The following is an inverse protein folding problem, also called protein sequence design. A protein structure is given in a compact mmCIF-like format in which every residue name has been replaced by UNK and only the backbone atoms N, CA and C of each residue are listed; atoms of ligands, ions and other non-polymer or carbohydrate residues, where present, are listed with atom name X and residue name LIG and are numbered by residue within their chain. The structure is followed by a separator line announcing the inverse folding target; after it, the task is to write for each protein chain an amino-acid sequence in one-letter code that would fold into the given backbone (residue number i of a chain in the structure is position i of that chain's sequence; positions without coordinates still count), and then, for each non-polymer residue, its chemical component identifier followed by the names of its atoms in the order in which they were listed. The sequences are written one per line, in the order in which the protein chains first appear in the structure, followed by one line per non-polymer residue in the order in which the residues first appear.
data_IF_677609661258
#
_entry.id   IF_677609661258
#
_cell.length_a   1.000
_cell.length_b   1.000
_cell.length_c   1.000
_cell.angle_alpha   90.00
_cell.angle_beta   90.00
_cell.angle_gamma   90.00
#
_symmetry.space_group_name_H-M   'P 1'
#
loop_
_entity.id
_entity.type
_entity.pdbx_description
1 polymer ?
#
# COMPACT_ATOMS: atom_id res chain seq x y z
N UNK A 1 -4.32 -14.52 17.49
CA UNK A 1 -3.90 -14.85 18.64
C UNK A 1 -3.55 -13.21 19.09
N UNK A 2 -4.15 -12.11 19.85
CA UNK A 2 -4.30 -10.75 19.81
C UNK A 2 -3.22 -10.54 21.24
N UNK A 3 -2.38 -10.25 21.60
CA UNK A 3 -1.64 -9.62 22.70
C UNK A 3 -2.40 -8.97 23.36
N UNK A 4 -3.20 -9.10 24.17
CA UNK A 4 -3.85 -8.66 25.17
C UNK A 4 -1.95 -7.24 25.76
N UNK A 5 -2.45 -6.13 25.54
CA UNK A 5 -0.69 -5.18 26.36
C UNK A 5 -1.98 -5.01 27.35
N UNK A 6 -1.49 -5.85 28.52
CA UNK A 6 -1.91 -5.20 30.03
C UNK A 6 -1.54 -3.71 30.08
N UNK A 7 -1.99 -2.78 29.93
CA UNK A 7 -2.06 -1.57 30.60
C UNK A 7 -2.28 -1.42 31.83
N UNK A 8 -1.50 -1.89 33.08
CA UNK A 8 -2.17 -1.20 34.25
C UNK A 8 -2.18 0.27 34.25
N UNK A 9 -3.93 0.20 34.72
CA UNK A 9 -4.53 1.60 35.54
C UNK A 9 -4.66 2.29 34.89
N UNK A 10 -5.59 2.70 34.17
CA UNK A 10 -6.18 3.90 33.27
C UNK A 10 -7.12 3.80 32.94
N UNK A 11 -8.27 4.73 34.25
CA UNK A 11 -9.51 3.77 34.03
C UNK A 11 -10.39 5.26 33.42
N UNK A 12 -11.08 5.45 32.69
CA UNK A 12 -12.34 6.20 32.72
C UNK A 12 -13.51 6.44 33.17
N UNK A 13 -13.99 8.00 33.38
CA UNK A 13 -14.87 8.03 34.25
C UNK A 13 -16.49 8.57 33.67
N UNK A 14 -17.50 8.62 34.39
CA UNK A 14 -18.27 8.89 33.46
C UNK A 14 -18.62 10.13 34.85
N UNK A 15 -19.17 11.09 34.35
CA UNK A 15 -19.92 12.30 34.59
C UNK A 15 -20.57 12.88 35.18
N UNK A 16 -20.99 13.95 36.29
CA UNK A 16 -22.83 13.72 36.27
C UNK A 16 -23.88 13.78 34.84
N UNK A 17 -23.20 14.40 33.84
CA UNK A 17 -23.88 14.47 32.92
C UNK A 17 -24.14 13.13 31.69
N UNK A 18 -23.72 12.43 32.40
CA UNK A 18 -23.38 11.06 31.87
C UNK A 18 -22.74 10.63 30.41
N UNK A 19 -21.78 11.41 30.35
CA UNK A 19 -20.68 11.03 29.67
C UNK A 19 -19.51 10.32 29.90
N UNK A 20 -18.75 9.81 28.93
CA UNK A 20 -17.89 8.98 29.36
C UNK A 20 -16.29 10.05 29.18
N UNK A 21 -15.49 9.84 30.04
CA UNK A 21 -14.36 10.84 30.31
C UNK A 21 -13.37 9.93 30.07
N UNK A 22 -12.20 10.66 29.07
CA UNK A 22 -11.05 9.64 28.91
C UNK A 22 -9.96 10.53 29.42
N UNK A 23 -9.33 9.64 30.33
CA UNK A 23 -8.14 10.51 31.07
C UNK A 23 -7.37 11.08 29.76
N UNK A 24 -6.45 12.53 30.15
CA UNK A 24 -5.53 12.78 28.94
C UNK A 24 -5.15 12.14 28.20
N UNK A 25 -3.68 11.48 28.60
CA UNK A 25 -2.89 10.82 28.09
C UNK A 25 -3.40 9.85 27.43
N UNK A 26 -4.54 9.58 27.26
CA UNK A 26 -5.64 8.61 26.51
C UNK A 26 -5.96 9.14 24.89
N UNK A 27 -6.74 10.87 25.53
CA UNK A 27 -6.96 11.45 24.48
C UNK A 27 -5.90 11.98 23.70
N UNK A 28 -4.33 12.19 24.52
CA UNK A 28 -3.11 12.46 23.67
C UNK A 28 -2.46 10.97 22.62
N UNK A 29 -2.58 10.44 23.23
CA UNK A 29 -1.94 8.75 22.95
C UNK A 29 -2.61 8.57 21.52
N UNK A 30 -4.37 8.76 21.08
CA UNK A 30 -4.96 8.63 20.51
C UNK A 30 -5.35 9.66 19.03
N UNK A 31 -4.52 10.89 19.74
CA UNK A 31 -4.41 11.82 18.63
C UNK A 31 -5.78 12.80 18.92
N UNK A 32 -6.37 12.74 19.85
CA UNK A 32 -8.39 13.06 19.82
C UNK A 32 -8.15 14.52 20.09
N UNK A 33 -8.62 15.19 19.35
CA UNK A 33 -8.93 16.38 19.44
C UNK A 33 -10.53 16.83 20.13
N UNK A 34 -11.08 18.41 20.55
CA UNK A 34 -11.90 18.63 20.66
C UNK A 34 -13.23 18.36 18.99
N UNK A 35 -14.16 17.90 19.06
CA UNK A 35 -14.93 17.29 17.66
C UNK A 35 -14.92 16.25 17.15
N UNK A 36 -13.43 15.41 17.06
CA UNK A 36 -13.60 14.07 16.98
C UNK A 36 -14.28 13.45 17.28
N UNK A 37 -14.92 12.85 15.89
CA UNK A 37 -15.71 11.31 16.08
C UNK A 37 -15.48 10.33 16.28
N UNK A 38 -15.22 9.36 17.34
CA UNK A 38 -15.03 8.18 17.56
C UNK A 38 -16.26 7.17 17.63
N UNK A 39 -15.57 5.75 16.49
CA UNK A 39 -16.41 4.56 16.52
C UNK A 39 -16.57 4.24 17.67
N UNK A 40 -17.57 3.64 17.86
CA UNK A 40 -17.89 2.50 19.40
C UNK A 40 -18.79 1.65 19.20
N UNK A 41 -17.94 0.59 19.22
CA UNK A 41 -18.65 -0.96 19.20
C UNK A 41 -18.74 -1.15 20.46
N UNK A 42 -19.94 -1.62 20.40
CA UNK A 42 -20.85 -2.59 21.73
C UNK A 42 -20.87 -3.91 21.90
N UNK A 43 -20.37 -4.80 22.71
CA UNK A 43 -20.08 -6.45 23.22
C UNK A 43 -20.47 -6.19 24.02
N UNK A 44 -20.49 -7.65 24.59
CA UNK A 44 -21.47 -7.98 25.59
C UNK A 44 -21.01 -7.08 26.64
N UNK A 45 -19.63 -7.34 27.16
CA UNK A 45 -19.36 -6.98 28.52
C UNK A 45 -18.20 -5.42 28.62
N UNK A 46 -18.13 -5.12 26.91
CA UNK A 46 -17.08 -4.05 26.72
C UNK A 46 -17.84 -2.98 25.58
N UNK A 47 -16.48 -1.89 25.39
CA UNK A 47 -16.99 -1.28 24.62
C UNK A 47 -15.78 -1.05 23.99
N UNK A 48 -15.64 -0.38 22.70
CA UNK A 48 -14.24 -0.66 22.21
C UNK A 48 -14.52 0.28 21.22
N UNK A 49 -13.82 1.53 21.80
CA UNK A 49 -13.11 2.72 20.98
C UNK A 49 -12.35 2.82 19.91
N UNK A 50 -12.64 2.69 18.77
CA UNK A 50 -11.84 2.93 17.73
C UNK A 50 -10.79 4.28 17.56
N UNK A 51 -9.56 4.11 17.44
CA UNK A 51 -8.56 5.04 17.22
C UNK A 51 -9.13 5.68 15.53
N UNK A 52 -9.71 6.92 15.39
CA UNK A 52 -9.58 7.57 14.00
C UNK A 52 -8.89 7.45 13.39
N UNK A 53 -9.12 6.79 12.01
CA UNK A 53 -8.11 6.62 11.11
C UNK A 53 -7.88 8.06 10.73
N UNK A 54 -6.70 8.96 11.39
CA UNK A 54 -6.61 10.36 10.95
C UNK A 54 -5.02 10.45 9.83
N UNK A 55 -4.62 9.52 10.10
CA UNK A 55 -3.03 9.41 9.04
C UNK A 55 -2.98 8.22 8.44
N UNK A 56 -3.05 8.24 6.84
CA UNK A 56 -2.67 7.05 6.28
C UNK A 56 -1.44 6.98 6.24
N UNK A 57 -0.74 5.83 6.45
CA UNK A 57 0.65 5.43 6.50
C UNK A 57 1.33 4.96 4.83
N UNK A 58 0.25 4.27 3.95
CA UNK A 58 0.87 3.87 3.00
C UNK A 58 -0.97 3.96 1.82
N UNK A 59 -0.81 4.47 0.81
CA UNK A 59 -1.66 3.76 -0.37
C UNK A 59 -1.50 3.13 -1.45
N UNK A 60 -2.48 2.36 -1.44
CA UNK A 60 -2.12 1.05 -2.73
C UNK A 60 -2.85 1.62 -3.71
N UNK A 61 -1.96 1.41 -4.92
CA UNK A 61 -2.97 1.87 -5.96
C UNK A 61 -2.55 0.47 -7.12
N UNK A 62 -3.44 0.41 -8.16
CA UNK A 62 -3.34 -0.86 -9.05
C UNK A 62 -3.56 -0.58 -10.41
N UNK A 63 -2.20 0.16 -11.33
CA UNK A 63 -2.29 1.08 -12.43
C UNK A 63 -3.04 0.04 -13.52
N UNK A 64 -2.61 -1.39 -13.47
CA UNK A 64 -3.80 -2.00 -13.88
C UNK A 64 -3.75 -3.35 -13.27
N UNK A 65 -4.43 -4.59 -13.88
CA UNK A 65 -4.66 -6.04 -13.67
C UNK A 65 -4.29 -6.86 -14.83
N UNK A 66 -3.72 -6.27 -15.45
CA UNK A 66 -3.09 -6.83 -16.82
C UNK A 66 -1.74 -7.31 -16.34
N UNK A 67 -1.37 -8.75 -16.86
CA UNK A 67 0.23 -9.12 -15.94
C UNK A 67 0.65 -10.09 -17.21
N UNK A 68 2.31 -10.24 -17.71
CA UNK A 68 2.89 -10.80 -18.52
C UNK A 68 2.78 -12.51 -18.39
N UNK A 69 2.53 -12.46 -16.70
CA UNK A 69 3.13 -13.97 -16.34
C UNK A 69 1.52 -15.12 -15.93
N UNK A 70 1.61 -15.67 -15.33
CA UNK A 70 0.38 -16.86 -15.30
C UNK A 70 0.96 -17.49 -13.96
N UNK A 71 1.44 -16.75 -12.76
CA UNK A 71 1.83 -17.45 -11.67
C UNK A 71 0.94 -18.21 -11.03
N UNK A 72 1.19 -19.76 -10.57
CA UNK A 72 0.28 -20.34 -9.93
C UNK A 72 -0.91 -20.08 -8.57
N UNK A 73 0.71 -18.90 -7.66
CA UNK A 73 -0.07 -18.11 -6.29
C UNK A 73 -0.77 -17.10 -6.80
N UNK A 74 -1.11 -16.57 -7.79
CA UNK A 74 -1.91 -15.06 -8.32
C UNK A 74 -3.12 -15.67 -7.93
N UNK A 75 -3.78 -14.65 -7.23
CA UNK A 75 -4.96 -14.31 -6.40
C UNK A 75 -5.94 -13.77 -8.43
N UNK A 76 -4.71 -13.04 -9.49
CA UNK A 76 -5.72 -12.84 -10.40
C UNK A 76 -6.27 -14.26 -11.27
N UNK A 77 -5.82 -15.43 -10.87
CA UNK A 77 -6.94 -16.88 -11.81
C UNK A 77 -8.00 -16.84 -11.06
N UNK A 78 -8.25 -16.41 -10.05
CA UNK A 78 -9.53 -16.82 -9.15
C UNK A 78 -10.80 -15.09 -9.58
N UNK A 79 -10.16 -13.90 -10.28
CA UNK A 79 -10.76 -12.84 -10.26
C UNK A 79 -11.97 -13.28 -11.04
N UNK A 80 -12.81 -12.72 -11.12
CA UNK A 80 -14.50 -13.06 -11.82
C UNK A 80 -14.62 -11.96 -12.40
N UNK A 81 -14.17 -10.19 -11.93
CA UNK A 81 -13.99 -9.25 -12.34
C UNK A 81 -13.43 -8.60 -13.66
N UNK A 82 -13.67 -7.63 -14.68
CA UNK A 82 -13.64 -6.91 -15.95
C UNK A 82 -11.84 -6.68 -15.24
N UNK A 83 -11.14 -7.43 -16.03
CA UNK A 83 -9.79 -6.89 -16.43
C UNK A 83 -9.87 -5.24 -16.39
N UNK A 84 -8.72 -4.52 -16.51
CA UNK A 84 -8.99 -3.21 -16.73
C UNK A 84 -7.71 -2.47 -16.34
N UNK A 85 -7.83 -1.03 -16.57
CA UNK A 85 -6.26 -0.18 -16.65
C UNK A 85 -6.65 1.10 -15.83
N UNK A 86 -6.43 1.52 -15.17
CA UNK A 86 -6.30 2.82 -14.50
C UNK A 86 -6.40 4.04 -15.39
N UNK A 87 -7.53 5.06 -15.28
CA UNK A 87 -7.09 6.07 -16.37
C UNK A 87 -6.59 6.92 -15.56
N UNK A 88 -5.62 8.06 -16.57
CA UNK A 88 -5.38 9.18 -16.18
C UNK A 88 -6.04 10.20 -15.36
N UNK A 89 -7.35 10.33 -15.07
CA UNK A 89 -8.28 11.12 -14.59
C UNK A 89 -8.11 10.46 -13.05
N UNK A 90 -8.79 9.39 -13.24
CA UNK A 90 -8.41 8.37 -11.98
C UNK A 90 -7.09 8.85 -10.97
N UNK A 91 -6.42 8.53 -11.34
CA UNK A 91 -4.91 8.78 -10.98
C UNK A 91 -5.17 10.40 -10.78
N UNK A 92 -5.06 11.21 -11.46
CA UNK A 92 -4.96 12.67 -11.17
C UNK A 92 -6.35 13.46 -9.85
N UNK A 93 -6.74 12.37 -9.62
CA UNK A 93 -7.58 12.70 -8.57
C UNK A 93 -7.31 12.06 -7.27
N UNK A 94 -6.86 10.52 -7.30
CA UNK A 94 -5.94 10.07 -6.27
C UNK A 94 -4.25 11.11 -6.09
N UNK A 95 -4.11 11.33 -6.50
CA UNK A 95 -3.14 12.54 -6.28
C UNK A 95 -3.45 13.91 -5.49
N UNK A 96 -4.69 14.64 -6.03
CA UNK A 96 -5.02 15.75 -5.69
C UNK A 96 -5.78 15.07 -3.97
N UNK A 97 -6.42 13.91 -4.06
CA UNK A 97 -6.62 13.90 -2.49
C UNK A 97 -5.41 13.65 -1.66
N UNK A 98 -4.58 13.10 -1.94
CA UNK A 98 -3.30 12.27 -1.22
C UNK A 98 -2.67 13.94 -0.57
N UNK A 99 -2.73 14.96 -1.64
CA UNK A 99 -1.76 16.55 -1.21
C UNK A 99 -2.82 17.07 0.02
N UNK A 100 -4.24 16.60 0.06
CA UNK A 100 -5.31 17.14 1.42
C UNK A 100 -4.38 16.03 2.73
N UNK A 101 -4.01 15.02 2.46
CA UNK A 101 -3.57 14.49 3.97
C UNK A 101 -2.07 14.69 4.65
N UNK A 102 -2.25 14.86 5.88
CA UNK A 102 -1.16 15.42 6.70
C UNK A 102 -0.58 14.37 7.73
N UNK A 103 0.45 13.80 7.80
CA UNK A 103 1.18 13.54 6.65
C UNK A 103 0.87 13.01 5.47
N UNK A 104 1.49 13.21 4.46
CA UNK A 104 1.19 12.70 2.90
C UNK A 104 2.04 11.37 2.89
N UNK A 105 1.17 10.44 2.97
CA UNK A 105 1.34 8.48 2.85
C UNK A 105 1.95 8.51 2.14
N UNK A 106 3.12 7.64 1.76
CA UNK A 106 4.00 6.49 0.60
C UNK A 106 2.84 6.39 0.00
N UNK A 107 2.80 6.22 -1.74
CA UNK A 107 2.38 6.06 -2.40
C UNK A 107 2.59 4.39 -3.12
N UNK A 108 2.66 3.42 -3.09
CA UNK A 108 2.80 2.34 -3.11
C UNK A 108 2.17 1.87 -4.92
N UNK A 109 3.23 1.52 -5.81
CA UNK A 109 2.37 0.77 -6.97
C UNK A 109 2.66 -0.78 -6.97
N UNK A 110 1.12 -1.38 -6.60
CA UNK A 110 1.35 -3.01 -6.88
C UNK A 110 0.02 -3.13 -6.97
N UNK A 111 -0.57 -4.55 -6.77
CA UNK A 111 -1.90 -5.13 -6.72
C UNK A 111 -1.65 -6.70 -7.29
N UNK A 112 -2.92 -6.74 -7.83
CA UNK A 112 -2.64 -8.03 -8.81
C UNK A 112 -2.39 -8.64 -10.37
N UNK A 113 -1.74 -7.29 -11.17
CA UNK A 113 -1.53 -7.24 -12.28
C UNK A 113 0.03 -6.60 -11.89
N UNK A 114 0.69 -6.87 -12.81
CA UNK A 114 2.69 -5.80 -13.23
C UNK A 114 1.97 -4.45 -13.27
N UNK A 115 2.83 -3.99 -12.90
CA UNK A 115 2.51 -1.96 -12.75
C UNK A 115 3.31 -1.96 -13.97
N UNK A 116 4.20 -2.19 -14.74
CA UNK A 116 5.11 -1.80 -15.40
C UNK A 116 4.47 -2.68 -16.59
N UNK A 117 3.59 -2.90 -17.05
CA UNK A 117 2.77 -3.05 -17.74
C UNK A 117 1.61 -2.54 -18.29
N UNK A 118 1.19 -1.70 -17.21
CA UNK A 118 0.53 0.03 -17.63
C UNK A 118 1.65 0.93 -18.18
N UNK A 119 1.65 1.48 -19.41
CA UNK A 119 2.64 2.19 -19.66
C UNK A 119 3.03 4.29 -19.65
N UNK A 120 1.77 4.32 -18.64
CA UNK A 120 1.95 5.83 -18.17
C UNK A 120 2.75 5.44 -16.39
N UNK A 121 2.97 4.11 -16.21
CA UNK A 121 3.46 3.78 -14.57
C UNK A 121 4.89 5.26 -14.17
N UNK A 122 5.79 4.32 -15.22
CA UNK A 122 6.89 5.41 -14.77
C UNK A 122 6.07 7.27 -14.95
N UNK A 123 5.89 7.65 -15.62
CA UNK A 123 5.06 8.84 -15.69
C UNK A 123 4.23 9.30 -14.61
N UNK A 124 3.55 8.27 -13.67
CA UNK A 124 2.90 8.30 -13.09
C UNK A 124 3.80 8.57 -11.06
N UNK A 125 4.61 7.54 -11.59
CA UNK A 125 5.77 7.81 -10.23
C UNK A 125 6.74 9.20 -10.42
N UNK A 126 6.85 9.52 -11.75
CA UNK A 126 7.22 11.33 -11.84
C UNK A 126 6.39 12.12 -11.07
N UNK A 127 4.99 12.17 -11.58
CA UNK A 127 4.15 13.14 -11.10
C UNK A 127 3.83 13.10 -9.71
N UNK A 128 3.97 12.07 -8.94
CA UNK A 128 3.79 11.67 -7.37
C UNK A 128 5.57 12.20 -6.93
N UNK A 129 6.07 11.84 -7.36
CA UNK A 129 7.16 12.30 -6.40
C UNK A 129 7.68 14.07 -6.86
N UNK A 130 7.09 14.52 -7.85
CA UNK A 130 6.69 16.17 -7.96
C UNK A 130 6.39 16.90 -7.02
N UNK A 131 5.56 16.02 -6.53
CA UNK A 131 4.61 16.18 -5.13
C UNK A 131 4.90 16.08 -3.70
N UNK A 132 6.51 15.71 -3.98
CA UNK A 132 7.01 15.50 -2.37
C UNK A 132 6.22 14.13 -1.93
N UNK A 133 5.94 13.30 -2.99
CA UNK A 133 5.28 11.62 -1.96
C UNK A 133 6.45 10.84 -2.26
N UNK A 134 6.54 10.14 -1.43
CA UNK A 134 7.72 8.73 -1.26
C UNK A 134 6.76 7.62 -2.26
N UNK A 135 7.36 7.49 -3.26
CA UNK A 135 6.62 6.16 -4.03
C UNK A 135 7.60 4.98 -4.03
N UNK A 136 6.72 3.88 -4.08
CA UNK A 136 7.59 2.59 -3.69
C UNK A 136 6.49 2.02 -5.29
N UNK A 137 7.16 1.42 -5.70
CA UNK A 137 6.81 -0.14 -6.73
C UNK A 137 7.33 -1.37 -6.43
N UNK A 138 6.25 -2.29 -6.51
CA UNK A 138 6.34 -3.90 -7.05
C UNK A 138 6.56 -4.23 -8.43
N UNK A 139 7.33 -5.12 -8.77
CA UNK A 139 7.65 -5.74 -10.40
C UNK A 139 7.82 -7.01 -10.13
N UNK A 140 7.09 -8.02 -10.97
CA UNK A 140 7.69 -9.25 -11.74
C UNK A 140 8.80 -9.04 -12.18
N UNK A 141 10.05 -8.01 -12.26
CA UNK A 141 11.33 -7.67 -13.16
C UNK A 141 11.36 -8.39 -14.41
N UNK A 142 10.41 -9.14 -15.09
CA UNK A 142 10.25 -9.44 -16.51
C UNK A 142 10.22 -8.52 -17.44
N UNK A 143 9.53 -7.40 -17.11
CA UNK A 143 9.09 -5.94 -17.90
C UNK A 143 10.14 -4.88 -17.75
N UNK A 144 10.98 -4.78 -16.47
CA UNK A 144 12.22 -4.01 -16.53
C UNK A 144 13.17 -4.13 -17.31
N UNK A 145 12.62 -3.21 -18.35
CA UNK A 145 13.95 -2.65 -19.47
C UNK A 145 14.70 -1.68 -19.04
N UNK A 146 16.35 -1.50 -19.43
CA UNK A 146 16.88 -0.38 -19.39
C UNK A 146 15.96 0.88 -19.37
N UNK A 147 15.15 0.96 -20.70
CA UNK A 147 14.64 1.94 -20.83
C UNK A 147 13.64 2.23 -19.70
N UNK A 148 13.12 1.79 -19.28
CA UNK A 148 11.81 1.83 -17.58
C UNK A 148 12.72 2.10 -16.59
N UNK A 149 13.88 1.09 -16.61
CA UNK A 149 14.79 1.23 -15.59
C UNK A 149 15.07 2.72 -15.32
N UNK A 150 15.62 3.54 -16.01
CA UNK A 150 16.30 4.57 -16.56
C UNK A 150 15.08 5.73 -16.10
N UNK A 151 13.85 5.12 -16.77
CA UNK A 151 12.60 6.71 -16.36
C UNK A 151 12.62 6.17 -14.86
N UNK A 152 12.89 5.19 -13.94
CA UNK A 152 11.77 4.90 -12.95
C UNK A 152 12.78 5.86 -12.07
N UNK A 153 14.18 5.92 -12.15
CA UNK A 153 15.37 6.31 -11.55
C UNK A 153 15.54 8.14 -11.47
N UNK A 154 15.32 8.61 -13.06
CA UNK A 154 15.52 9.82 -13.46
C UNK A 154 13.69 10.45 -12.79
N UNK A 155 12.76 9.65 -12.70
CA UNK A 155 11.47 9.97 -11.93
C UNK A 155 11.95 9.94 -10.23
N UNK A 156 13.01 9.64 -9.76
CA UNK A 156 13.12 9.35 -8.72
C UNK A 156 12.24 8.36 -7.32
N UNK A 157 12.15 6.86 -7.61
CA UNK A 157 11.68 6.54 -6.89
C UNK A 157 12.59 6.02 -5.84
N UNK A 158 11.94 5.53 -4.95
CA UNK A 158 12.34 5.61 -3.40
C UNK A 158 13.08 4.20 -3.46
N UNK A 159 11.38 3.00 -3.61
CA UNK A 159 12.12 1.69 -3.80
C UNK A 159 11.49 1.10 -4.34
N UNK A 160 11.89 0.48 -5.33
CA UNK A 160 11.79 -0.98 -5.63
C UNK A 160 11.45 -2.13 -5.42
N UNK A 161 10.37 -2.79 -5.13
CA UNK A 161 10.47 -4.26 -4.81
C UNK A 161 10.67 -5.37 -5.91
N UNK A 162 11.44 -6.45 -6.29
CA UNK A 162 11.36 -6.94 -7.08
C UNK A 162 10.69 -8.24 -6.36
N UNK A 163 9.47 -9.26 -7.01
CA UNK A 163 8.81 -10.62 -6.65
C UNK A 163 10.20 -11.73 -6.72
N UNK A 164 10.72 -12.18 -5.79
CA UNK A 164 11.12 -13.40 -6.20
C UNK A 164 10.63 -14.63 -5.52
N UNK A 165 9.70 -15.76 -6.02
CA UNK A 165 9.30 -16.55 -5.77
C UNK A 165 9.47 -18.27 -5.47
N UNK A 166 10.74 -18.11 -5.38
CA UNK A 166 12.08 -19.46 -5.60
C UNK A 166 13.62 -19.26 -5.65
N UNK A 167 14.00 -19.84 -4.76
CA UNK A 167 15.44 -20.02 -4.61
C UNK A 167 16.40 -20.65 -5.62
N UNK A 168 15.96 -21.28 -6.38
CA UNK A 168 16.96 -21.98 -7.60
C UNK A 168 15.64 -21.45 -8.62
N UNK A 169 17.00 -21.77 -10.16
CA UNK A 169 15.89 -21.82 -11.26
C UNK A 169 14.49 -22.46 -11.23
N UNK A 170 14.60 -23.41 -11.39
CA UNK A 170 13.58 -24.82 -11.12
C UNK A 170 12.36 -24.19 -9.91
N UNK A 171 12.46 -24.08 -8.90
CA UNK A 171 11.34 -23.79 -7.70
C UNK A 171 10.88 -22.07 -8.27
N UNK A 172 11.44 -21.83 -8.20
CA UNK A 172 11.25 -19.74 -9.39
C UNK A 172 10.33 -19.98 -10.63
N UNK A 173 10.66 -20.96 -11.63
CA UNK A 173 9.78 -21.23 -12.74
C UNK A 173 8.46 -22.08 -12.61
N UNK A 174 8.34 -23.32 -11.28
CA UNK A 174 7.27 -23.86 -11.20
C UNK A 174 5.98 -23.12 -10.41
N UNK A 175 6.65 -21.45 -9.76
CA UNK A 175 5.43 -20.65 -9.36
C UNK A 175 5.27 -19.84 -10.10
N UNK A 176 6.65 -19.37 -10.69
CA UNK A 176 6.53 -17.64 -11.60
C UNK A 176 6.34 -18.20 -13.43
N UNK A 177 5.60 -18.81 -13.72
CA UNK A 177 5.21 -19.68 -15.17
C UNK A 177 4.94 -18.46 -16.21
N UNK A 178 6.13 -18.25 -16.99
CA UNK A 178 6.34 -17.36 -18.20
C UNK A 178 7.31 -16.57 -17.95
N UNK A 179 8.40 -16.58 -16.52
CA UNK A 179 9.57 -15.87 -15.88
C UNK A 179 10.53 -16.83 -15.75
N UNK A 180 11.93 -16.94 -15.64
CA UNK A 180 13.17 -17.58 -15.38
C UNK A 180 13.80 -16.38 -14.73
N UNK A 181 14.55 -17.38 -13.33
CA UNK A 181 15.09 -16.43 -12.25
C UNK A 181 16.22 -15.79 -12.89
N UNK A 182 17.49 -16.61 -13.70
CA UNK A 182 18.59 -15.88 -14.28
C UNK A 182 18.32 -14.67 -15.08
N UNK A 183 17.08 -14.10 -15.72
CA UNK A 183 16.54 -13.33 -16.57
C UNK A 183 16.26 -12.24 -15.52
N UNK A 184 15.48 -12.59 -14.91
CA UNK A 184 14.86 -11.60 -13.78
C UNK A 184 16.40 -11.11 -12.71
N UNK A 185 17.02 -11.64 -12.21
CA UNK A 185 18.51 -11.46 -11.75
C UNK A 185 19.43 -10.93 -12.19
N UNK A 186 19.57 -11.32 -13.49
CA UNK A 186 20.65 -10.00 -14.62
C UNK A 186 19.91 -8.93 -15.08
N UNK A 187 18.39 -8.72 -15.29
CA UNK A 187 17.96 -7.84 -15.60
C UNK A 187 18.16 -6.19 -14.02
N UNK A 188 17.76 -6.69 -12.76
CA UNK A 188 18.64 -6.27 -11.64
C UNK A 188 19.54 -5.56 -11.57
N UNK A 189 20.62 -6.68 -11.91
CA UNK A 189 22.10 -6.67 -11.32
C UNK A 189 22.27 -5.58 -12.42
N UNK A 190 22.21 -5.76 -13.66
CA UNK A 190 22.76 -5.25 -14.96
C UNK A 190 22.28 -3.30 -15.19
N UNK A 191 21.38 -3.09 -14.79
CA UNK A 191 20.63 -1.87 -15.03
C UNK A 191 20.18 -0.87 -13.47
#
# INVERSE_FOLDING_TARGET
VGKQLGVEGVSAEVDAEGHLVLPPEIVASFGLEPGTRIRVDEGENHLRLHRPITQLTKVYIEPTVACNLDCITCFRNDWERPMGDMSGETFDRILQGLKELSPIPTLYFGGIGEPLHHPKTPTWVAQAKALGIKVELITNGTTLTEEISRQLIEAGLDLLWVSIDGASPETFADVRIGAKLPEVVHTVYEQ
#
